data_IF_811769687231
#
_entry.id   IF_811769687231
#
_cell.length_a   1.000
_cell.length_b   1.000
_cell.length_c   1.000
_cell.angle_alpha   90.00
_cell.angle_beta   90.00
_cell.angle_gamma   90.00
#
_symmetry.space_group_name_H-M   'P 1'
#
loop_
_entity.id
_entity.type
_entity.pdbx_description
1 polymer ?
#
# COMPACT_ATOMS: atom_id res chain seq x y z
N UNK A 1 25.13 39.71 9.68
CA UNK A 1 25.04 39.13 8.95
C UNK A 1 24.70 37.66 8.81
N UNK A 2 24.10 37.27 9.54
CA UNK A 2 23.15 35.59 9.73
C UNK A 2 22.05 35.86 8.91
N UNK A 3 21.35 36.94 8.71
CA UNK A 3 19.88 37.23 7.90
C UNK A 3 20.13 36.49 6.62
N UNK A 4 21.08 36.48 5.91
CA UNK A 4 21.37 35.97 4.57
C UNK A 4 21.38 34.39 4.60
N UNK A 5 21.64 33.37 5.37
CA UNK A 5 20.89 32.38 5.90
C UNK A 5 19.44 31.89 6.12
N UNK A 6 18.90 32.71 6.47
CA UNK A 6 17.41 32.06 6.90
C UNK A 6 16.84 32.11 6.02
N UNK A 7 16.81 33.29 4.81
CA UNK A 7 16.00 33.77 3.12
C UNK A 7 16.14 32.06 2.29
N UNK A 8 17.19 30.99 2.49
CA UNK A 8 17.29 30.20 1.87
C UNK A 8 16.26 29.12 1.66
N UNK A 9 15.94 28.84 2.84
CA UNK A 9 14.57 28.51 3.03
C UNK A 9 13.25 28.70 2.90
N UNK A 10 12.93 30.08 2.79
CA UNK A 10 11.51 30.42 2.48
C UNK A 10 11.75 30.49 1.25
N UNK A 11 12.11 29.45 -0.03
CA UNK A 11 11.49 29.55 -1.33
C UNK A 11 10.40 28.10 -1.04
N UNK A 12 9.52 27.90 0.08
CA UNK A 12 8.54 27.18 0.65
C UNK A 12 6.86 28.00 0.04
N UNK A 13 6.09 27.73 -0.54
CA UNK A 13 5.33 28.14 -0.79
C UNK A 13 4.56 29.16 0.41
N UNK A 14 3.47 29.79 0.60
CA UNK A 14 3.19 29.84 1.51
C UNK A 14 2.13 28.93 1.90
N UNK A 15 1.96 28.29 3.41
CA UNK A 15 0.95 27.74 4.13
C UNK A 15 0.91 26.96 5.01
N UNK A 16 0.31 26.34 5.98
CA UNK A 16 0.43 26.08 7.19
C UNK A 16 0.47 24.50 7.09
N UNK A 17 1.34 23.36 8.03
CA UNK A 17 1.77 21.92 7.77
C UNK A 17 0.43 21.41 8.77
N UNK A 18 -0.61 20.60 8.06
CA UNK A 18 -0.88 20.19 9.19
C UNK A 18 -0.67 19.07 10.41
N UNK A 19 -0.69 19.16 11.51
CA UNK A 19 0.19 18.39 12.67
C UNK A 19 -0.34 16.71 12.31
N UNK A 20 -1.25 16.65 11.95
CA UNK A 20 -2.27 15.26 11.73
C UNK A 20 -1.34 14.27 10.49
N UNK A 21 -1.35 14.78 9.05
CA UNK A 21 -0.81 14.31 7.89
C UNK A 21 -0.06 15.01 7.74
N UNK A 22 0.84 15.91 7.93
CA UNK A 22 1.87 16.66 7.39
C UNK A 22 1.67 17.75 5.60
N UNK A 23 -0.27 17.34 5.38
CA UNK A 23 0.16 17.80 4.12
C UNK A 23 -0.29 19.73 4.77
N UNK A 24 0.07 20.35 3.63
CA UNK A 24 0.51 21.69 2.87
C UNK A 24 -0.92 22.59 2.70
N UNK A 25 -1.59 22.88 3.87
CA UNK A 25 -2.64 23.92 4.04
C UNK A 25 -2.44 25.25 3.55
N UNK A 26 -3.59 26.07 2.76
CA UNK A 26 -3.60 27.32 2.67
C UNK A 26 -3.39 28.00 4.33
N UNK A 27 -3.11 28.87 4.14
CA UNK A 27 -2.23 29.76 5.19
C UNK A 27 -3.33 30.10 6.71
N UNK A 28 -4.87 30.38 5.55
CA UNK A 28 -6.01 30.42 6.18
C UNK A 28 -6.60 29.72 7.19
N UNK A 29 -6.46 28.05 6.62
CA UNK A 29 -7.52 27.14 6.55
C UNK A 29 -7.96 26.88 8.56
N UNK A 30 -8.75 26.68 8.35
CA UNK A 30 -9.67 26.07 9.65
C UNK A 30 -9.55 24.69 9.89
N UNK A 31 -9.28 23.54 8.88
CA UNK A 31 -9.72 22.93 8.40
C UNK A 31 -8.90 22.14 7.44
N UNK A 32 -7.88 21.06 7.47
CA UNK A 32 -7.16 20.01 6.55
C UNK A 32 -7.81 19.55 5.32
N UNK A 33 -7.71 20.03 4.53
CA UNK A 33 -8.10 18.98 3.30
C UNK A 33 -8.14 17.92 3.07
N UNK A 34 -6.83 17.45 3.35
CA UNK A 34 -6.58 15.83 3.44
C UNK A 34 -7.79 15.18 3.81
N UNK A 35 -7.56 15.55 5.34
CA UNK A 35 -7.94 14.62 6.82
C UNK A 35 -8.32 15.29 7.80
N UNK A 36 -9.29 16.62 7.42
CA UNK A 36 -10.65 16.88 7.79
C UNK A 36 -9.87 17.49 9.09
N UNK A 37 -8.59 17.82 9.58
CA UNK A 37 -8.07 17.89 10.95
C UNK A 37 -8.26 19.16 10.82
N UNK A 38 -8.58 19.86 12.52
CA UNK A 38 -9.27 21.13 12.47
C UNK A 38 -7.81 22.07 13.05
N UNK A 39 -6.90 22.57 12.28
CA UNK A 39 -5.84 22.94 12.56
C UNK A 39 -5.84 24.38 13.22
N UNK A 40 -6.74 25.39 13.49
CA UNK A 40 -7.18 26.55 14.57
C UNK A 40 -6.98 25.49 16.01
N UNK A 41 -7.64 23.98 16.23
CA UNK A 41 -7.68 23.57 17.53
C UNK A 41 -6.67 22.76 18.05
N UNK A 42 -6.20 23.06 19.75
CA UNK A 42 -5.36 21.88 19.66
C UNK A 42 -6.04 20.53 19.53
N UNK A 43 -4.77 19.44 19.61
CA UNK A 43 -5.74 17.92 19.37
C UNK A 43 -6.66 17.47 20.12
N UNK A 44 -6.70 17.97 21.71
CA UNK A 44 -7.09 17.43 22.46
C UNK A 44 -8.84 18.06 22.85
N UNK A 45 -8.65 18.82 21.69
CA UNK A 45 -10.16 19.82 21.59
C UNK A 45 -10.91 19.63 19.92
N UNK A 46 -10.31 18.56 19.58
CA UNK A 46 -10.86 18.03 18.09
C UNK A 46 -12.20 17.73 18.43
N UNK A 47 -12.85 18.31 17.74
CA UNK A 47 -14.49 18.10 17.10
C UNK A 47 -14.21 16.98 16.90
N UNK A 48 -14.98 15.61 17.80
CA UNK A 48 -15.48 13.94 16.91
C UNK A 48 -16.14 14.40 16.25
N UNK A 49 -17.32 15.29 15.91
CA UNK A 49 -18.67 15.39 15.54
C UNK A 49 -18.17 16.00 13.75
N UNK A 50 -17.38 14.70 13.21
CA UNK A 50 -17.86 14.99 12.19
C UNK A 50 -19.48 14.35 11.86
N UNK A 51 -19.83 15.46 10.94
CA UNK A 51 -21.44 15.92 11.22
C UNK A 51 -22.12 14.04 10.39
N UNK A 52 -23.59 14.23 11.42
CA UNK A 52 -23.70 12.15 10.99
C UNK A 52 -24.32 11.98 9.52
N UNK A 53 -24.69 13.51 9.11
CA UNK A 53 -24.94 13.30 7.65
C UNK A 53 -24.21 13.25 6.51
N UNK A 54 -22.60 13.85 6.99
CA UNK A 54 -21.14 13.05 5.97
C UNK A 54 -21.14 11.84 5.97
N UNK A 55 -21.16 11.42 7.64
CA UNK A 55 -20.74 9.92 7.73
C UNK A 55 -21.56 9.03 6.49
N UNK A 56 -22.96 9.17 6.61
CA UNK A 56 -23.89 8.40 6.10
C UNK A 56 -23.87 9.08 4.58
N UNK A 57 -23.26 9.97 4.10
CA UNK A 57 -22.99 10.20 2.14
C UNK A 57 -22.22 8.92 2.17
N UNK A 58 -20.92 9.27 2.78
CA UNK A 58 -19.45 8.39 2.64
C UNK A 58 -20.39 6.63 2.44
N UNK A 59 -21.03 6.26 3.66
CA UNK A 59 -20.92 5.15 3.81
C UNK A 59 -22.13 4.38 2.17
N UNK A 60 -23.16 5.51 2.00
CA UNK A 60 -23.76 5.19 1.38
C UNK A 60 -22.84 5.25 -0.19
N UNK A 61 -22.31 6.38 -0.61
CA UNK A 61 -21.50 6.15 -1.75
C UNK A 61 -20.64 5.02 -2.10
N UNK A 62 -20.01 4.61 -1.02
CA UNK A 62 -19.66 2.99 -0.57
C UNK A 62 -20.02 1.66 -1.21
N UNK A 63 -21.48 2.09 -0.10
CA UNK A 63 -22.29 0.91 -0.48
C UNK A 63 -23.00 1.01 -2.09
N UNK A 64 -23.38 1.72 -2.57
CA UNK A 64 -23.62 1.93 -3.97
C UNK A 64 -23.22 1.36 -5.39
N UNK A 65 -21.81 1.95 -4.90
CA UNK A 65 -20.73 1.06 -5.42
C UNK A 65 -21.06 -0.68 -5.38
N UNK A 66 -21.13 -1.16 -4.39
CA UNK A 66 -21.54 -2.27 -4.10
C UNK A 66 -22.43 -3.04 -4.65
N UNK A 67 -24.04 -2.38 -4.99
CA UNK A 67 -24.91 -2.78 -5.55
C UNK A 67 -25.04 -2.48 -7.16
N UNK A 68 -24.21 -2.32 -7.76
CA UNK A 68 -24.13 -2.11 -9.12
C UNK A 68 -23.00 -3.33 -10.03
N UNK A 69 -22.61 -4.00 -9.26
CA UNK A 69 -22.16 -5.36 -10.37
C UNK A 69 -22.26 -6.59 -9.71
N UNK A 70 -22.65 -7.43 -10.94
CA UNK A 70 -22.75 -8.90 -10.79
C UNK A 70 -23.52 -9.21 -9.97
N UNK A 71 -24.85 -9.70 -10.34
CA UNK A 71 -24.79 -11.51 -9.83
C UNK A 71 -23.87 -12.43 -10.01
N UNK A 72 -23.05 -12.67 -9.60
CA UNK A 72 -21.80 -13.26 -9.17
C UNK A 72 -22.54 -14.99 -9.04
N UNK A 73 -22.92 -15.69 -9.94
CA UNK A 73 -23.42 -17.00 -9.24
C UNK A 73 -23.24 -17.49 -7.99
N UNK A 74 -23.36 -16.95 -6.81
CA UNK A 74 -22.93 -18.08 -5.73
C UNK A 74 -23.26 -18.50 -5.78
N UNK A 75 -21.59 -19.37 -5.50
CA UNK A 75 -20.94 -20.58 -5.98
C UNK A 75 -21.12 -21.53 -4.71
N UNK A 76 -22.65 -22.29 -4.46
CA UNK A 76 -22.47 -23.24 -3.40
C UNK A 76 -21.15 -23.77 -2.78
N UNK A 77 -20.77 -23.19 -2.39
CA UNK A 77 -19.31 -24.26 -1.88
C UNK A 77 -19.16 -25.64 -0.86
N UNK A 78 -20.67 -25.37 -0.39
CA UNK A 78 -21.19 -26.76 0.49
C UNK A 78 -21.34 -27.73 -0.28
N UNK A 79 -21.55 -27.89 -1.71
CA UNK A 79 -21.84 -28.95 -2.84
C UNK A 79 -20.73 -29.36 -2.95
N UNK A 80 -19.50 -28.70 -3.25
CA UNK A 80 -18.05 -29.30 -3.60
C UNK A 80 -17.28 -30.19 -2.50
N UNK A 81 -17.70 -31.62 -2.15
CA UNK A 81 -17.28 -32.35 -1.37
C UNK A 81 -15.97 -33.07 -2.58
N UNK A 82 -14.64 -32.36 -1.61
CA UNK A 82 -13.93 -33.08 -1.83
C UNK A 82 -13.23 -34.68 -1.30
N UNK A 83 -13.46 -35.32 -2.07
CA UNK A 83 -13.24 -36.71 -1.58
C UNK A 83 -11.28 -36.66 -0.98
N UNK A 84 -11.37 -37.13 -0.02
CA UNK A 84 -9.85 -37.30 0.14
C UNK A 84 -8.82 -38.17 -0.77
N UNK A 85 -9.38 -38.72 -1.24
CA UNK A 85 -8.71 -39.60 -1.75
C UNK A 85 -8.57 -39.64 -3.36
N UNK A 86 -9.06 -38.17 -3.83
CA UNK A 86 -8.41 -37.47 -5.34
C UNK A 86 -7.20 -36.95 -5.09
N UNK A 87 -6.48 -36.12 -4.29
CA UNK A 87 -5.28 -35.54 -4.06
C UNK A 87 -4.36 -36.02 -3.01
N UNK A 88 -4.04 -37.38 -3.19
CA UNK A 88 -2.63 -37.79 -2.97
C UNK A 88 -1.81 -37.49 -3.69
N UNK A 89 -0.39 -36.78 -3.66
CA UNK A 89 0.70 -36.09 -3.99
C UNK A 89 1.86 -36.96 -3.29
N UNK A 90 2.31 -37.60 -3.72
CA UNK A 90 3.66 -38.30 -3.66
C UNK A 90 4.76 -37.20 -3.48
N UNK A 91 5.80 -36.80 -2.75
CA UNK A 91 6.61 -35.99 -2.76
C UNK A 91 8.21 -36.97 -2.77
N UNK A 92 8.56 -36.48 -3.76
CA UNK A 92 10.19 -37.67 -3.62
C UNK A 92 11.14 -36.89 -2.31
N UNK A 93 11.86 -37.63 -1.46
CA UNK A 93 12.77 -36.75 -0.84
C UNK A 93 13.80 -36.37 -1.95
N UNK A 94 14.46 -35.18 -1.25
CA UNK A 94 15.35 -34.36 -1.94
C UNK A 94 16.83 -35.25 -2.45
N UNK A 95 17.10 -35.45 -3.64
CA UNK A 95 18.54 -35.76 -3.60
C UNK A 95 19.19 -34.59 -4.02
N UNK A 96 20.93 -34.80 -3.85
CA UNK A 96 21.49 -33.53 -3.80
C UNK A 96 21.65 -32.38 -4.66
N UNK A 97 20.47 -32.27 -5.58
CA UNK A 97 19.85 -31.17 -6.52
C UNK A 97 18.98 -30.72 -5.75
N UNK A 98 19.06 -29.31 -5.51
CA UNK A 98 17.87 -28.50 -5.04
C UNK A 98 16.44 -28.72 -5.31
N UNK A 99 16.13 -29.73 -6.30
CA UNK A 99 14.37 -29.53 -7.02
C UNK A 99 13.68 -30.49 -6.05
N UNK A 100 12.47 -30.35 -5.89
CA UNK A 100 11.57 -31.09 -5.40
C UNK A 100 10.80 -32.05 -6.61
N UNK A 101 10.98 -33.32 -6.71
CA UNK A 101 9.94 -33.95 -7.28
C UNK A 101 8.65 -34.71 -6.78
N UNK A 102 7.65 -33.79 -7.52
CA UNK A 102 6.13 -34.01 -7.08
C UNK A 102 5.46 -34.78 -8.11
N UNK A 103 4.78 -35.97 -7.79
CA UNK A 103 4.11 -36.98 -8.72
C UNK A 103 2.78 -36.38 -9.54
N UNK A 104 2.58 -35.30 -9.32
CA UNK A 104 1.38 -34.84 -9.86
C UNK A 104 1.53 -33.23 -9.56
N UNK A 105 1.40 -32.68 -10.98
CA UNK A 105 1.46 -31.09 -11.09
C UNK A 105 -0.01 -30.59 -10.83
N UNK A 106 -0.41 -30.42 -9.40
CA UNK A 106 -1.81 -29.63 -9.50
C UNK A 106 -2.08 -28.24 -9.38
N UNK A 107 -2.73 -27.75 -10.64
CA UNK A 107 -2.88 -26.72 -11.15
C UNK A 107 -4.32 -26.03 -10.78
N UNK A 108 -3.92 -24.60 -10.18
CA UNK A 108 -4.99 -24.38 -9.69
C UNK A 108 -6.21 -23.61 -10.44
N UNK A 109 -6.86 -24.50 -11.45
CA UNK A 109 -7.58 -24.45 -12.15
C UNK A 109 -8.76 -23.36 -11.86
N UNK A 110 -8.66 -22.24 -11.46
CA UNK A 110 -9.31 -20.79 -11.59
C UNK A 110 -8.33 -19.70 -11.31
N UNK A 111 -7.31 -19.74 -11.49
CA UNK A 111 -6.44 -18.10 -12.27
C UNK A 111 -6.80 -18.27 -13.36
N UNK A 112 -7.98 -16.91 -13.51
CA UNK A 112 -7.88 -16.12 -15.47
C UNK A 112 -6.56 -16.27 -15.88
N UNK A 113 -6.63 -16.39 -17.09
CA UNK A 113 -5.68 -17.12 -18.46
C UNK A 113 -4.19 -16.44 -17.48
N UNK A 114 -3.45 -17.43 -17.14
CA UNK A 114 -2.00 -17.62 -16.72
C UNK A 114 -1.47 -16.22 -17.63
N UNK A 115 -1.48 -14.98 -17.66
CA UNK A 115 -0.40 -14.20 -18.89
C UNK A 115 1.02 -15.06 -19.02
N UNK A 116 0.98 -15.80 -20.54
CA UNK A 116 2.05 -16.36 -20.56
C UNK A 116 3.21 -15.22 -19.67
N UNK A 117 4.27 -16.51 -19.11
CA UNK A 117 5.21 -15.26 -17.96
C UNK A 117 5.88 -14.68 -19.33
N UNK A 118 5.54 -13.42 -18.78
CA UNK A 118 6.52 -12.26 -19.60
C UNK A 118 7.75 -12.71 -19.04
N UNK A 119 8.57 -13.23 -20.55
CA UNK A 119 10.07 -13.31 -20.42
C UNK A 119 10.12 -11.36 -19.87
N UNK A 120 10.14 -11.41 -19.20
CA UNK A 120 10.79 -10.14 -18.21
C UNK A 120 12.14 -10.58 -18.28
N UNK A 121 12.89 -10.48 -19.35
CA UNK A 121 14.62 -10.30 -19.41
C UNK A 121 14.92 -9.50 -18.16
N UNK A 122 15.26 -10.98 -17.13
CA UNK A 122 16.05 -10.31 -15.94
C UNK A 122 16.95 -9.73 -16.12
N UNK A 123 17.26 -8.59 -16.53
CA UNK A 123 18.76 -8.22 -16.63
C UNK A 123 18.92 -8.01 -15.23
N UNK A 124 19.92 -8.98 -14.66
CA UNK A 124 20.41 -8.75 -13.51
C UNK A 124 21.20 -7.85 -13.09
N UNK A 125 20.60 -6.18 -12.96
CA UNK A 125 20.72 -4.84 -12.48
C UNK A 125 22.05 -4.60 -11.80
N UNK A 126 23.20 -4.78 -12.28
CA UNK A 126 24.69 -4.84 -11.40
C UNK A 126 24.80 -3.25 -10.70
N UNK A 127 24.38 -3.30 -10.16
CA UNK A 127 25.07 -1.84 -9.13
C UNK A 127 26.41 -1.20 -9.68
N UNK A 128 26.10 0.02 -10.25
CA UNK A 128 27.44 0.80 -11.02
C UNK A 128 28.28 1.46 -9.87
N UNK A 129 29.30 2.19 -9.78
CA UNK A 129 29.88 3.20 -8.53
C UNK A 129 28.87 4.54 -8.99
N UNK A 130 28.24 4.77 -9.79
CA UNK A 130 27.45 5.82 -10.10
C UNK A 130 26.34 5.75 -9.44
N UNK A 131 25.72 4.87 -9.18
CA UNK A 131 24.24 4.73 -8.28
C UNK A 131 24.33 4.83 -6.72
N UNK A 132 25.65 5.05 -6.44
CA UNK A 132 26.50 5.28 -5.18
C UNK A 132 25.93 6.66 -4.64
N UNK A 133 25.45 7.01 -3.54
CA UNK A 133 24.91 8.54 -3.23
C UNK A 133 25.87 9.67 -3.17
N UNK A 134 25.83 10.87 -3.20
CA UNK A 134 26.53 11.44 -3.31
C UNK A 134 27.28 12.01 -2.25
N UNK A 135 26.79 11.84 -1.35
CA UNK A 135 26.27 12.49 0.30
C UNK A 135 26.49 11.34 1.25
N UNK A 136 27.42 10.61 1.68
CA UNK A 136 27.51 9.45 2.68
C UNK A 136 27.51 10.47 3.91
N UNK A 137 26.94 10.49 5.02
CA UNK A 137 26.95 10.74 6.25
C UNK A 137 27.26 9.61 7.24
N UNK A 138 28.79 9.34 7.63
CA UNK A 138 29.58 8.66 8.08
C UNK A 138 28.62 8.74 9.57
N UNK A 139 27.87 8.12 10.41
CA UNK A 139 27.54 8.85 11.43
C UNK A 139 28.94 7.88 12.86
N UNK A 140 29.28 9.03 13.33
CA UNK A 140 30.29 8.74 14.18
C UNK A 140 29.76 8.41 15.17
N UNK A 141 30.09 6.82 15.90
CA UNK A 141 29.91 6.19 17.00
C UNK A 141 30.80 6.94 18.22
N UNK A 142 30.17 7.88 19.27
CA UNK A 142 30.78 8.32 20.73
C UNK A 142 32.20 7.32 21.14
N UNK A 143 32.98 7.30 21.68
CA UNK A 143 33.05 6.40 22.74
C UNK A 143 32.64 6.21 23.82
#
# INVERSE_FOLDING_TARGET
MFDKFRNWRNTEAPGVLCPACQHKNSEDANTCELCLYQIKKPSFQQDSNLNEEITNDIFDDLLGDFEEEDAEEIIDWSKTTFQIDDVTIDVQQYDGDDGIVVSKNPSFALTVDNPEPIEEDEEEYVLKPEDAPEFVTKFEVPD
#
